data_IF_012846020490
#
_entry.id   IF_012846020490
#
_cell.length_a   1.000
_cell.length_b   1.000
_cell.length_c   1.000
_cell.angle_alpha   90.00
_cell.angle_beta   90.00
_cell.angle_gamma   90.00
#
_symmetry.space_group_name_H-M   'P 1'
#
loop_
_entity.id
_entity.type
_entity.pdbx_description
1 polymer ?
#
# COMPACT_ATOMS: atom_id res chain seq x y z
N UNK A 1 -18.56 -1.21 -15.27
CA UNK A 1 -19.12 -0.30 -13.96
C UNK A 1 -17.21 0.34 -14.24
N UNK A 2 -17.33 1.56 -13.93
CA UNK A 2 -15.69 1.88 -14.08
C UNK A 2 -14.96 1.19 -13.11
N UNK A 3 -13.51 1.20 -12.53
CA UNK A 3 -12.28 0.46 -12.15
C UNK A 3 -12.01 2.29 -11.82
N UNK A 4 -11.77 2.51 -10.10
CA UNK A 4 -11.32 4.14 -9.50
C UNK A 4 -10.05 3.58 -8.70
N UNK A 5 -8.99 4.01 -8.94
CA UNK A 5 -7.65 3.83 -7.86
C UNK A 5 -7.62 4.68 -6.89
N UNK A 6 -7.75 4.57 -5.81
CA UNK A 6 -7.74 5.86 -4.77
C UNK A 6 -5.87 6.17 -4.61
N UNK A 7 -5.44 7.19 -4.17
CA UNK A 7 -4.38 7.37 -3.37
C UNK A 7 -4.47 7.18 -2.13
N UNK A 8 -3.85 6.15 -1.33
CA UNK A 8 -3.96 5.76 -0.16
C UNK A 8 -2.38 6.26 1.02
N UNK A 9 -1.52 7.57 0.15
CA UNK A 9 -0.94 8.21 1.25
C UNK A 9 -1.54 8.65 2.44
N UNK A 10 -2.71 9.53 2.61
CA UNK A 10 -3.39 9.87 3.99
C UNK A 10 -4.10 8.54 4.49
N UNK A 11 -4.57 7.70 3.96
CA UNK A 11 -4.84 6.70 4.58
C UNK A 11 -3.56 5.31 5.16
N UNK A 12 -2.59 5.68 5.08
CA UNK A 12 -1.52 4.90 5.57
C UNK A 12 -0.54 5.84 6.76
N UNK A 13 -1.05 7.20 7.19
CA UNK A 13 -0.13 7.93 8.02
C UNK A 13 -0.74 7.28 9.09
N UNK A 14 -0.37 6.80 10.33
CA UNK A 14 -0.11 6.89 11.83
C UNK A 14 -1.42 7.38 12.38
N UNK A 15 -1.13 8.92 11.98
CA UNK A 15 -1.65 10.06 12.34
C UNK A 15 -2.83 10.21 11.38
N UNK A 16 -4.06 9.53 12.15
CA UNK A 16 -5.86 9.89 11.19
C UNK A 16 -5.72 11.51 10.43
N UNK A 17 -5.97 11.44 9.57
CA UNK A 17 -6.29 12.75 9.00
C UNK A 17 -7.67 12.73 8.49
N UNK A 18 -8.27 14.15 8.64
CA UNK A 18 -9.36 14.18 7.72
C UNK A 18 -9.71 13.75 6.33
N UNK A 19 -8.81 13.93 5.13
CA UNK A 19 -8.70 13.13 4.34
C UNK A 19 -9.03 11.90 4.06
N UNK A 20 -8.14 11.03 5.09
CA UNK A 20 -8.26 9.81 5.37
C UNK A 20 -9.69 9.22 5.98
N UNK A 21 -10.49 9.84 6.67
CA UNK A 21 -11.76 9.75 6.84
C UNK A 21 -12.60 9.87 5.85
N UNK A 22 -12.77 10.64 4.60
CA UNK A 22 -13.61 11.17 3.65
C UNK A 22 -12.86 10.08 2.88
N UNK A 23 -11.81 9.68 2.35
CA UNK A 23 -11.39 8.67 1.71
C UNK A 23 -11.69 7.39 1.82
N UNK A 24 -11.96 7.19 2.93
CA UNK A 24 -12.65 5.41 3.51
C UNK A 24 -13.91 5.65 3.32
N UNK A 25 -14.77 6.81 3.62
CA UNK A 25 -16.10 6.69 3.04
C UNK A 25 -16.41 6.47 1.35
N UNK A 26 -15.78 7.67 1.24
CA UNK A 26 -16.38 7.14 -0.18
C UNK A 26 -15.45 5.63 -1.21
N UNK A 27 -14.83 5.08 -0.30
CA UNK A 27 -14.36 3.81 -1.13
C UNK A 27 -15.53 2.98 -0.59
N UNK A 28 -16.11 2.80 0.09
CA UNK A 28 -17.36 1.62 0.43
C UNK A 28 -18.60 3.07 -0.46
N UNK A 29 -19.17 3.77 -0.79
CA UNK A 29 -20.04 3.93 -1.56
C UNK A 29 -19.68 3.95 -3.01
N UNK A 30 -18.56 3.87 -3.30
CA UNK A 30 -18.39 3.69 -4.57
C UNK A 30 -18.23 1.66 -4.66
N UNK A 31 -17.64 1.36 -3.67
CA UNK A 31 -18.36 -0.21 -3.56
C UNK A 31 -19.59 -0.50 -4.13
N UNK A 32 -20.83 0.42 -2.81
CA UNK A 32 -22.61 0.13 -3.12
C UNK A 32 -22.58 0.55 -4.53
N UNK A 33 -22.22 1.90 -5.15
CA UNK A 33 -22.57 2.06 -6.44
C UNK A 33 -22.01 1.31 -7.31
N UNK A 34 -21.71 -0.01 -7.23
CA UNK A 34 -21.41 -1.29 -7.90
C UNK A 34 -19.24 -1.28 -8.82
N UNK A 35 -19.02 0.05 -8.15
CA UNK A 35 -17.61 0.35 -8.93
C UNK A 35 -16.55 -1.00 -8.47
N UNK A 36 -15.54 -1.23 -9.08
CA UNK A 36 -14.51 -1.60 -8.69
C UNK A 36 -13.18 -0.54 -7.99
N UNK A 37 -12.84 -1.02 -6.78
CA UNK A 37 -11.89 -0.18 -5.89
C UNK A 37 -10.41 -0.33 -5.75
N UNK A 38 -9.58 -0.04 -6.06
CA UNK A 38 -8.34 -0.10 -5.48
C UNK A 38 -7.76 0.78 -5.13
N UNK A 39 -6.75 0.64 -4.02
CA UNK A 39 -5.87 1.81 -3.40
C UNK A 39 -4.49 1.37 -3.38
N UNK A 40 -4.00 2.39 -3.42
CA UNK A 40 -3.02 2.31 -3.79
C UNK A 40 -1.50 3.47 -2.54
N UNK A 41 -0.96 2.15 -1.94
CA UNK A 41 0.24 2.65 -0.54
C UNK A 41 1.08 3.57 -1.56
N UNK A 42 1.91 3.82 -0.54
CA UNK A 42 3.51 4.41 -1.21
C UNK A 42 4.48 4.28 0.22
N UNK A 43 4.20 2.79 1.19
CA UNK A 43 4.84 2.31 2.34
C UNK A 43 6.22 1.84 1.89
N UNK A 44 7.33 2.47 2.19
CA UNK A 44 8.76 2.02 2.06
C UNK A 44 9.05 0.63 2.77
N UNK A 45 8.19 -0.62 2.29
CA UNK A 45 8.58 -1.88 2.04
C UNK A 45 9.30 -2.72 1.03
N UNK A 46 10.18 -3.41 1.53
CA UNK A 46 11.07 -4.10 -0.03
C UNK A 46 10.28 -5.01 -0.58
N UNK A 47 9.78 -4.78 -1.95
CA UNK A 47 8.75 -5.38 -2.37
C UNK A 47 9.44 -6.88 -2.81
N UNK A 48 9.19 -7.99 -2.26
CA UNK A 48 9.83 -8.90 -2.43
C UNK A 48 9.16 -9.94 -3.17
N UNK A 49 9.48 -10.82 -3.96
CA UNK A 49 8.81 -11.61 -4.94
C UNK A 49 8.01 -12.70 -4.31
N UNK A 50 8.03 -13.42 -2.98
CA UNK A 50 7.21 -13.87 -1.96
C UNK A 50 5.82 -13.19 -1.72
N UNK A 51 5.00 -13.70 -1.87
CA UNK A 51 3.48 -13.11 -1.45
C UNK A 51 3.20 -13.24 -0.02
N UNK A 52 3.64 -13.87 0.59
CA UNK A 52 3.68 -13.18 2.37
C UNK A 52 4.52 -12.23 2.73
N UNK A 53 5.84 -12.07 2.08
CA UNK A 53 6.99 -11.41 2.28
C UNK A 53 6.62 -9.75 2.45
N UNK A 54 5.70 -10.21 0.94
CA UNK A 54 5.45 -8.79 0.51
C UNK A 54 3.90 -7.88 1.60
N UNK A 55 2.80 -9.12 2.45
CA UNK A 55 1.88 -8.99 3.17
C UNK A 55 2.41 -8.71 4.09
N UNK A 56 3.61 -9.42 4.78
CA UNK A 56 4.47 -8.89 6.13
C UNK A 56 4.82 -7.48 5.56
N UNK A 57 5.91 -6.88 4.62
CA UNK A 57 6.23 -5.78 4.65
C UNK A 57 5.17 -5.02 4.51
N UNK A 58 3.86 -4.92 3.93
CA UNK A 58 3.09 -3.81 3.90
C UNK A 58 2.32 -3.37 5.57
N UNK A 59 2.10 -4.41 6.15
CA UNK A 59 1.67 -4.30 7.73
C UNK A 59 2.80 -3.89 8.35
N UNK A 60 3.98 -4.77 8.53
CA UNK A 60 5.07 -4.53 9.84
C UNK A 60 6.06 -3.27 9.19
N UNK A 61 5.67 -3.11 8.21
CA UNK A 61 7.08 -2.23 7.63
C UNK A 61 7.72 -3.02 6.96
N UNK A 62 9.28 -2.35 6.25
CA UNK A 62 9.96 -2.77 6.00
C UNK A 62 11.10 -3.55 7.50
N UNK A 63 11.52 -4.73 7.37
CA UNK A 63 12.21 -5.00 8.16
C UNK A 63 13.42 -4.43 8.12
N UNK A 64 14.29 -3.93 9.18
CA UNK A 64 15.50 -3.16 9.41
C UNK A 64 16.52 -3.30 8.10
N UNK A 65 17.26 -3.30 6.87
CA UNK A 65 18.17 -3.59 6.14
C UNK A 65 19.78 -2.88 6.56
N UNK A 66 20.60 -3.57 6.28
CA UNK A 66 21.68 -2.97 6.84
C UNK A 66 21.69 -2.12 5.96
N UNK A 67 22.63 -0.25 6.43
CA UNK A 67 22.63 0.75 5.90
C UNK A 67 23.09 0.70 4.61
N UNK A 68 24.08 -0.12 4.51
CA UNK A 68 25.08 -0.39 3.54
C UNK A 68 23.90 -0.98 1.88
N UNK A 69 23.07 -1.77 2.42
CA UNK A 69 22.40 -2.14 1.19
C UNK A 69 20.92 -0.98 0.89
N UNK A 70 20.71 -0.30 2.21
CA UNK A 70 19.73 0.67 1.49
C UNK A 70 20.37 1.94 0.48
N UNK A 71 21.18 1.86 1.28
CA UNK A 71 22.06 3.21 0.50
C UNK A 71 22.11 2.50 -1.17
N UNK A 72 22.73 1.22 -1.19
CA UNK A 72 22.99 1.28 -2.47
C UNK A 72 21.05 0.73 -3.69
N UNK A 73 20.43 0.53 -2.83
CA UNK A 73 19.06 0.43 -3.38
C UNK A 73 18.62 1.63 -3.90
N UNK A 74 19.24 3.15 -2.60
CA UNK A 74 17.95 4.32 -3.32
C UNK A 74 19.14 4.87 -4.47
N UNK A 75 20.55 4.66 -4.23
CA UNK A 75 21.18 5.44 -5.96
C UNK A 75 20.87 4.26 -7.00
N UNK A 76 20.83 2.94 -6.70
CA UNK A 76 20.03 2.42 -8.07
C UNK A 76 18.46 2.78 -8.46
N UNK A 77 17.77 3.09 -7.31
CA UNK A 77 16.28 4.06 -7.76
C UNK A 77 16.55 5.08 -8.18
N UNK A 78 17.80 6.43 -8.12
CA UNK A 78 17.46 7.45 -8.01
C UNK A 78 18.09 7.72 -9.16
N UNK A 79 19.12 6.53 -9.87
CA UNK A 79 19.81 5.95 -11.64
C UNK A 79 18.65 5.37 -12.34
N UNK A 80 17.59 4.98 -11.77
CA UNK A 80 16.29 4.05 -12.37
C UNK A 80 15.05 5.20 -13.24
N UNK A 81 15.28 6.43 -13.14
CA UNK A 81 14.93 8.11 -12.95
C UNK A 81 13.23 7.84 -12.62
N UNK A 82 12.07 8.45 -12.74
CA UNK A 82 10.87 8.78 -12.06
C UNK A 82 10.23 7.68 -12.99
N UNK A 83 10.02 7.14 -14.09
CA UNK A 83 9.64 5.68 -14.51
C UNK A 83 9.95 4.28 -14.19
N UNK A 84 10.22 4.42 -13.31
CA UNK A 84 10.64 3.18 -12.11
C UNK A 84 10.20 2.72 -11.49
N UNK A 85 8.97 3.64 -11.04
CA UNK A 85 7.85 3.53 -9.84
C UNK A 85 6.78 2.46 -10.39
N UNK A 86 6.93 1.47 -9.48
CA UNK A 86 5.82 0.34 -10.28
C UNK A 86 4.87 0.32 -9.34
N UNK A 87 3.35 0.53 -9.26
CA UNK A 87 2.49 -0.13 -8.14
C UNK A 87 2.50 -1.54 -8.02
N UNK A 88 2.29 -2.59 -7.21
CA UNK A 88 2.99 -3.78 -7.66
C UNK A 88 1.58 -4.37 -6.14
N UNK A 89 0.47 -5.25 -6.64
CA UNK A 89 -0.29 -5.94 -6.01
C UNK A 89 0.11 -6.78 -4.69
N UNK A 90 -0.20 -6.42 -3.58
CA UNK A 90 -0.05 -6.78 -2.51
C UNK A 90 -1.61 -7.66 -2.26
N UNK A 91 -1.15 -9.09 -2.09
CA UNK A 91 -1.90 -10.34 -1.30
C UNK A 91 -2.26 -10.10 -0.23
N UNK A 92 -3.98 -9.93 -0.03
CA UNK A 92 -4.13 -9.99 1.64
C UNK A 92 -4.88 -11.33 1.80
N UNK A 93 -4.13 -12.45 2.04
CA UNK A 93 -4.36 -13.47 2.52
C UNK A 93 -4.67 -14.16 3.72
N UNK A 94 -4.98 -13.08 4.60
CA UNK A 94 -5.04 -13.11 6.08
C UNK A 94 -4.42 -13.72 6.79
N UNK A 95 -2.89 -14.19 6.03
CA UNK A 95 -2.11 -14.70 7.28
C UNK A 95 -1.68 -14.17 8.38
N UNK A 96 -0.74 -12.77 7.87
CA UNK A 96 -0.80 -11.46 8.60
C UNK A 96 -1.63 -11.15 9.33
N UNK A 97 -1.53 -10.75 10.67
CA UNK A 97 -2.53 -9.77 11.54
C UNK A 97 -2.58 -8.76 12.14
N UNK A 98 -3.23 -7.97 10.85
CA UNK A 98 -3.25 -6.76 10.58
C UNK A 98 -4.04 -5.77 12.12
N UNK A 99 -4.07 -6.46 13.43
CA UNK A 99 -4.59 -5.99 14.30
C UNK A 99 -4.91 -4.56 14.83
N UNK A 100 -3.47 -3.33 14.51
CA UNK A 100 -3.26 -2.61 14.63
C UNK A 100 -3.84 -1.22 12.88
N UNK A 101 -3.90 -2.19 11.63
CA UNK A 101 -4.04 -1.67 10.44
C UNK A 101 -5.69 -1.83 10.37
N UNK A 102 -5.78 -3.05 10.53
CA UNK A 102 -7.74 -3.60 9.84
C UNK A 102 -8.38 -2.82 10.50
N UNK A 103 -8.20 -2.12 11.30
CA UNK A 103 -9.77 -0.95 11.81
C UNK A 103 -9.78 0.30 10.61
N UNK A 104 -8.55 0.40 10.09
CA UNK A 104 -8.26 1.87 9.68
C UNK A 104 -8.30 1.60 7.71
N UNK A 105 -8.36 0.33 7.22
CA UNK A 105 -8.69 0.04 5.94
C UNK A 105 -9.82 0.41 5.06
N UNK A 106 -9.49 0.82 4.02
CA UNK A 106 -10.98 1.45 3.18
C UNK A 106 -11.59 0.22 2.95
N UNK A 107 -12.65 0.60 2.41
CA UNK A 107 -13.02 -0.70 1.34
C UNK A 107 -11.63 -1.00 0.06
N UNK A 108 -11.38 -2.35 -0.39
CA UNK A 108 -10.78 -2.49 -1.58
C UNK A 108 -11.12 -3.77 -2.01
N UNK A 109 -11.33 -3.86 -3.69
CA UNK A 109 -11.05 -5.18 -4.43
C UNK A 109 -10.03 -5.68 -4.19
N UNK A 110 -8.43 -4.48 -4.67
CA UNK A 110 -7.19 -4.69 -4.41
C UNK A 110 -6.77 -3.49 -4.28
N UNK A 111 -5.12 -3.80 -3.50
CA UNK A 111 -4.14 -3.22 -2.36
C UNK A 111 -2.99 -3.32 -3.41
N UNK A 112 -2.78 -2.21 -3.53
CA UNK A 112 -1.63 -1.76 -4.21
C UNK A 112 -0.31 -0.73 -3.65
N UNK A 113 1.06 -1.17 -3.80
CA UNK A 113 1.91 -0.94 -3.09
C UNK A 113 3.00 0.20 -3.98
N UNK A 114 3.42 1.39 -4.14
CA UNK A 114 4.73 1.42 -5.04
C UNK A 114 6.10 1.26 -4.61
N UNK A 115 6.91 0.96 -5.29
CA UNK A 115 8.08 0.40 -5.03
C UNK A 115 8.93 1.41 -4.78
#
# INVERSE_FOLDING_TARGET
>A
MPRILIDGYNLGLEKGTGVATYARNLSYELHELGHKVSVLYGNRGSLNRDDLLREIAFFDGAVEQPRLLELLERAKQALRGPLSYRAVQVPITGRVVARTFSARLPYFDAIYNSN
#
